data_IF_369460439353
#
_entry.id   IF_369460439353
#
_cell.length_a   1.000
_cell.length_b   1.000
_cell.length_c   1.000
_cell.angle_alpha   90.00
_cell.angle_beta   90.00
_cell.angle_gamma   90.00
#
_symmetry.space_group_name_H-M   'P 1'
#
loop_
_entity.id
_entity.type
_entity.pdbx_description
1 polymer ?
#
# COMPACT_ATOMS: atom_id res chain seq x y z
N UNK A 1 -0.03 -4.42 -18.57
CA UNK A 1 -1.21 -3.90 -17.92
C UNK A 1 -1.00 -3.01 -16.84
N UNK A 2 -1.51 -2.23 -16.59
CA UNK A 2 -0.85 -1.33 -15.05
C UNK A 2 -2.12 -0.38 -14.80
N UNK A 3 -2.10 -0.22 -13.36
CA UNK A 3 -3.25 0.58 -12.76
C UNK A 3 -2.70 1.09 -11.71
N UNK A 4 -2.85 2.64 -11.96
CA UNK A 4 -2.69 3.45 -10.90
C UNK A 4 -3.39 3.76 -10.07
N UNK A 5 -3.35 4.07 -8.44
CA UNK A 5 -4.37 4.77 -7.39
C UNK A 5 -3.52 5.88 -6.67
N UNK A 6 -4.31 6.35 -6.49
CA UNK A 6 -3.36 7.53 -5.27
C UNK A 6 -4.91 8.26 -4.23
N UNK A 7 -4.32 9.40 -3.27
CA UNK A 7 -4.58 9.71 -1.95
C UNK A 7 -4.40 10.94 -1.74
N UNK A 8 -4.47 12.21 -2.68
CA UNK A 8 -3.90 12.94 -2.70
C UNK A 8 -3.90 13.65 -1.07
N UNK A 9 -4.69 13.72 -0.42
CA UNK A 9 -4.87 14.21 0.56
C UNK A 9 -4.02 13.79 1.88
N UNK A 10 -4.40 14.70 2.34
CA UNK A 10 -3.88 13.88 4.10
C UNK A 10 -4.67 12.89 4.89
N UNK A 11 -4.01 12.02 5.03
CA UNK A 11 -4.86 10.91 5.73
C UNK A 11 -4.10 10.82 7.12
N UNK A 12 -5.04 10.14 8.38
CA UNK A 12 -4.35 9.39 9.45
C UNK A 12 -4.71 8.34 9.83
N UNK A 13 -3.89 7.14 9.85
CA UNK A 13 -4.01 5.61 9.68
C UNK A 13 -2.89 5.66 11.12
N UNK A 14 -4.17 4.97 11.95
CA UNK A 14 -3.74 3.85 12.68
C UNK A 14 -3.23 2.70 12.91
N UNK A 15 -2.09 2.56 13.65
CA UNK A 15 -1.50 1.22 13.75
C UNK A 15 -2.53 0.13 13.41
N UNK A 16 -2.14 -1.42 12.56
CA UNK A 16 -2.65 -2.11 11.92
C UNK A 16 -3.67 -1.66 11.22
N UNK A 17 -3.78 -0.40 10.62
CA UNK A 17 -4.43 0.13 9.67
C UNK A 17 -4.24 0.10 8.24
N UNK A 18 -4.92 0.14 7.21
CA UNK A 18 -4.39 0.89 5.45
C UNK A 18 -4.45 1.77 5.46
N UNK A 19 -3.18 1.96 4.49
CA UNK A 19 -3.58 3.60 3.81
C UNK A 19 -5.15 3.18 2.72
N UNK A 20 -5.80 4.48 2.67
CA UNK A 20 -6.79 4.30 1.88
C UNK A 20 -6.66 4.84 0.40
N UNK A 21 -6.85 4.71 -0.93
CA UNK A 21 -6.59 5.08 -1.75
C UNK A 21 -8.23 5.38 -2.51
N UNK A 22 -8.07 6.22 -3.60
CA UNK A 22 -9.43 6.59 -4.48
C UNK A 22 -9.06 5.81 -5.91
N UNK A 23 -10.01 6.00 -6.56
CA UNK A 23 -10.41 5.44 -8.03
C UNK A 23 -10.30 6.54 -8.68
N UNK A 24 -10.13 6.46 -9.50
CA UNK A 24 -9.84 7.31 -11.15
C UNK A 24 -8.91 8.02 -11.76
N UNK A 25 -7.75 7.29 -11.42
CA UNK A 25 -6.33 7.77 -12.06
C UNK A 25 -6.38 6.82 -13.37
N UNK A 26 -5.98 5.44 -12.79
CA UNK A 26 -6.00 4.73 -14.17
C UNK A 26 -5.99 3.02 -14.07
N UNK A 27 -7.19 3.32 -14.50
CA UNK A 27 -7.66 1.90 -13.75
C UNK A 27 -8.23 0.54 -15.18
N UNK A 28 -7.26 -0.48 -14.85
CA UNK A 28 -7.76 -1.78 -15.94
C UNK A 28 -8.75 -2.12 -15.90
N UNK A 29 -9.34 -2.17 -17.09
CA UNK A 29 -10.88 -1.98 -17.94
C UNK A 29 -11.11 -3.68 -17.88
N UNK A 30 -10.22 -4.78 -17.61
CA UNK A 30 -10.68 -5.62 -17.85
C UNK A 30 -10.15 -6.64 -16.21
N UNK A 31 -11.14 -5.44 -14.98
CA UNK A 31 -10.79 -6.15 -14.39
C UNK A 31 -9.75 -7.05 -13.41
N UNK A 32 -8.71 -7.07 -13.71
CA UNK A 32 -7.85 -8.12 -13.43
C UNK A 32 -7.39 -7.24 -11.73
N UNK A 33 -7.31 -5.86 -11.26
CA UNK A 33 -7.60 -5.59 -10.24
C UNK A 33 -9.30 -4.99 -9.92
N UNK A 34 -9.51 -5.61 -8.85
CA UNK A 34 -10.75 -4.80 -8.14
C UNK A 34 -10.79 -4.07 -7.02
N UNK A 35 -10.75 -2.63 -7.00
CA UNK A 35 -11.06 -1.67 -6.01
C UNK A 35 -12.08 -0.72 -5.71
N UNK A 36 -12.44 -1.18 -4.55
CA UNK A 36 -13.50 0.12 -3.94
C UNK A 36 -12.99 1.46 -3.91
N UNK A 37 -13.66 2.32 -4.23
CA UNK A 37 -13.26 3.65 -3.78
C UNK A 37 -13.17 4.06 -2.18
N UNK A 38 -12.22 4.96 -2.24
CA UNK A 38 -11.61 5.10 -0.80
C UNK A 38 -11.50 4.01 0.02
N UNK A 39 -10.96 2.69 -0.27
CA UNK A 39 -10.68 1.21 0.17
C UNK A 39 -8.90 1.59 -0.17
N UNK A 40 -8.70 0.20 1.52
CA UNK A 40 -7.45 -0.22 1.10
C UNK A 40 -6.92 -1.24 1.27
N UNK A 41 -7.81 -1.49 0.67
CA UNK A 41 -7.63 -3.44 -0.10
C UNK A 41 -7.70 -3.29 -1.33
N UNK A 42 -6.96 -3.70 -1.99
CA UNK A 42 -6.86 -4.11 -3.71
C UNK A 42 -7.00 -5.79 -4.19
N UNK A 43 -7.70 -5.92 -4.53
CA UNK A 43 -8.06 -7.61 -4.80
C UNK A 43 -7.39 -7.69 -6.24
N UNK A 44 -6.31 -8.83 -6.40
CA UNK A 44 -5.80 -9.34 -7.45
C UNK A 44 -5.86 -10.55 -8.19
N UNK A 45 -6.07 -10.53 -9.62
CA UNK A 45 -6.99 -11.46 -10.21
C UNK A 45 -5.63 -12.49 -10.76
N UNK A 46 -5.35 -13.40 -10.25
CA UNK A 46 -5.10 -14.59 -10.70
C UNK A 46 -5.06 -14.77 -12.58
N UNK A 47 -4.67 -15.50 -12.93
CA UNK A 47 -4.62 -16.09 -14.45
C UNK A 47 -5.91 -16.63 -15.11
N UNK A 48 -6.18 -16.75 -15.83
CA UNK A 48 -7.51 -17.73 -16.93
C UNK A 48 -6.93 -18.81 -17.05
N UNK A 49 -8.04 -19.61 -17.56
CA UNK A 49 -7.83 -21.04 -17.83
C UNK A 49 -6.73 -21.08 -19.27
N UNK A 50 -5.55 -22.12 -19.25
CA UNK A 50 -4.52 -21.56 -20.03
C UNK A 50 -3.31 -21.03 -20.07
N UNK A 51 -3.48 -20.14 -19.46
CA UNK A 51 -2.14 -19.09 -19.44
C UNK A 51 -1.18 -19.83 -18.84
N UNK A 52 -0.35 -18.74 -18.07
CA UNK A 52 0.88 -19.31 -17.51
C UNK A 52 0.66 -19.94 -15.98
N UNK A 53 1.35 -20.45 -15.71
CA UNK A 53 1.05 -21.08 -14.12
C UNK A 53 0.74 -20.42 -13.24
N UNK A 54 1.17 -18.98 -12.81
CA UNK A 54 1.59 -18.03 -12.14
C UNK A 54 1.15 -16.38 -12.52
N UNK A 55 0.48 -15.42 -11.76
CA UNK A 55 0.16 -14.63 -13.04
C UNK A 55 1.31 -13.34 -11.55
N UNK A 56 2.47 -12.78 -12.19
CA UNK A 56 3.39 -11.52 -11.70
C UNK A 56 3.02 -10.31 -11.53
N UNK A 57 2.68 -9.73 -10.84
CA UNK A 57 2.14 -8.30 -10.32
C UNK A 57 4.11 -7.37 -9.85
N UNK A 58 3.95 -6.36 -10.64
CA UNK A 58 4.92 -5.54 -10.04
C UNK A 58 4.55 -4.52 -9.43
N UNK A 59 4.60 -4.09 -7.41
CA UNK A 59 4.08 -3.47 -7.27
C UNK A 59 5.12 -2.01 -6.64
N UNK A 60 4.51 -0.72 -7.17
CA UNK A 60 5.16 0.23 -6.29
C UNK A 60 4.71 1.07 -5.73
N UNK A 61 4.66 1.60 -4.81
CA UNK A 61 4.28 2.04 -3.71
C UNK A 61 5.26 3.94 -2.81
N UNK A 62 4.29 4.52 -2.89
CA UNK A 62 5.17 6.15 -2.17
C UNK A 62 4.31 6.47 -1.59
N UNK A 63 4.68 7.34 -0.27
CA UNK A 63 3.83 8.26 0.18
C UNK A 63 4.98 9.40 0.61
N UNK A 64 4.48 10.81 1.20
CA UNK A 64 4.76 11.30 2.45
C UNK A 64 4.25 10.84 3.52
N UNK A 65 5.36 10.82 4.61
CA UNK A 65 4.83 10.28 5.83
C UNK A 65 4.92 11.09 7.15
N UNK A 66 4.39 11.12 8.03
CA UNK A 66 4.95 11.79 9.01
C UNK A 66 4.77 11.20 10.38
N UNK A 67 4.98 11.45 11.68
CA UNK A 67 4.06 10.88 12.79
C UNK A 67 3.15 12.22 13.51
N UNK A 68 1.46 11.54 13.57
CA UNK A 68 0.89 12.65 13.70
C UNK A 68 0.53 13.01 14.68
N UNK A 69 0.72 14.18 14.75
CA UNK A 69 0.48 14.85 15.80
C UNK A 69 -0.81 14.54 17.23
N UNK A 70 -0.58 13.93 18.16
CA UNK A 70 -1.40 13.68 19.10
C UNK A 70 -1.71 15.02 20.72
N UNK A 71 -2.67 14.91 21.02
CA UNK A 71 -3.34 15.53 22.49
C UNK A 71 -2.16 15.25 23.15
N UNK A 72 -1.55 16.49 23.71
CA UNK A 72 -0.17 16.38 24.40
C UNK A 72 0.85 16.45 24.16
N UNK A 73 1.03 15.87 23.02
CA UNK A 73 2.91 16.53 22.06
C UNK A 73 3.29 15.43 21.46
N UNK A 74 2.40 14.10 21.53
CA UNK A 74 2.96 12.70 20.86
C UNK A 74 4.54 12.60 21.55
N UNK A 75 4.51 11.62 20.78
CA UNK A 75 5.93 10.37 21.10
C UNK A 75 6.52 10.43 19.45
N UNK A 76 7.98 10.91 19.33
CA UNK A 76 8.65 10.56 18.00
C UNK A 76 8.66 9.37 18.19
N UNK A 77 8.31 8.20 17.26
CA UNK A 77 8.76 7.34 16.92
C UNK A 77 8.87 6.99 15.59
N UNK A 78 9.62 5.62 15.41
CA UNK A 78 10.25 5.20 13.82
C UNK A 78 8.11 4.74 13.44
N UNK A 79 8.35 5.45 12.08
CA UNK A 79 7.23 4.80 10.75
C UNK A 79 7.34 3.87 10.82
N UNK A 80 6.98 2.87 10.45
CA UNK A 80 7.18 1.58 9.84
C UNK A 80 5.73 1.40 8.48
N UNK A 81 6.05 1.37 7.50
CA UNK A 81 4.97 0.81 6.64
C UNK A 81 5.46 -0.84 5.82
N UNK A 82 4.67 -1.75 5.45
CA UNK A 82 4.52 -2.72 4.67
C UNK A 82 2.96 -2.89 3.75
N UNK A 83 3.76 -3.89 2.92
CA UNK A 83 2.68 -4.69 2.00
C UNK A 83 2.64 -5.66 2.68
N UNK A 84 1.00 -5.89 2.60
CA UNK A 84 0.25 -7.07 3.15
C UNK A 84 -0.47 -8.16 1.93
N UNK A 85 0.22 -9.47 2.14
CA UNK A 85 -0.94 -10.20 1.18
C UNK A 85 -1.47 -11.19 1.74
N UNK A 86 -3.44 -11.09 1.45
CA UNK A 86 -4.18 -11.49 2.75
C UNK A 86 -3.25 -11.78 3.77
N UNK A 87 -3.46 -10.39 4.45
CA UNK A 87 -3.03 -10.15 5.59
C UNK A 87 -1.69 -10.33 6.29
N UNK A 88 -0.95 -10.73 5.53
CA UNK A 88 0.09 -10.95 6.18
C UNK A 88 1.57 -9.92 5.62
N UNK A 89 2.21 -9.77 6.21
CA UNK A 89 2.93 -8.41 5.94
C UNK A 89 4.45 -9.49 5.15
N UNK A 90 4.47 -8.90 3.88
CA UNK A 90 5.62 -9.06 2.88
C UNK A 90 7.07 -8.79 3.55
N UNK A 91 7.96 -9.38 4.03
CA UNK A 91 8.83 -9.19 4.68
C UNK A 91 9.66 -8.04 3.52
N UNK A 92 10.27 -8.26 2.44
CA UNK A 92 10.35 -7.49 1.57
C UNK A 92 10.14 -6.29 1.42
N UNK A 93 8.91 -6.05 1.77
CA UNK A 93 8.64 -4.34 1.87
C UNK A 93 8.46 -3.22 2.87
N UNK A 94 8.57 -4.17 4.04
CA UNK A 94 9.09 -3.54 5.19
C UNK A 94 10.37 -2.51 4.88
N UNK A 95 9.64 -0.98 5.10
CA UNK A 95 10.35 0.13 5.26
C UNK A 95 9.87 1.21 6.49
N UNK A 96 11.42 1.58 6.81
CA UNK A 96 10.79 2.44 8.15
C UNK A 96 11.80 3.80 8.14
N UNK A 97 11.36 4.77 8.40
CA UNK A 97 11.70 6.09 8.63
C UNK A 97 11.55 6.49 10.08
N UNK A 98 12.70 7.39 10.52
CA UNK A 98 12.69 8.16 11.84
C UNK A 98 12.67 9.09 11.72
N UNK A 99 11.36 9.58 11.59
CA UNK A 99 11.53 11.19 11.69
C UNK A 99 12.10 12.33 12.62
N UNK A 100 12.73 13.36 12.33
CA UNK A 100 13.73 13.85 13.13
C UNK A 100 12.67 14.97 14.32
N UNK A 101 11.52 15.05 14.32
CA UNK A 101 10.46 16.07 14.72
C UNK A 101 9.06 16.03 14.21
N UNK A 102 8.08 15.62 15.16
CA UNK A 102 6.86 15.40 14.81
C UNK A 102 6.20 16.56 13.93
N UNK A 103 5.45 16.34 12.37
CA UNK A 103 5.16 17.12 11.95
C UNK A 103 6.14 17.12 10.59
N UNK A 104 7.86 16.36 10.87
CA UNK A 104 8.38 16.61 9.49
C UNK A 104 7.84 15.02 8.88
N UNK A 105 7.45 15.94 7.35
CA UNK A 105 7.32 14.85 6.14
C UNK A 105 8.54 13.97 5.86
N UNK A 106 8.93 12.62 5.49
CA UNK A 106 9.65 11.51 5.04
C UNK A 106 9.02 10.77 3.94
N UNK A 107 10.00 10.71 2.86
CA UNK A 107 9.15 9.48 2.12
C UNK A 107 9.39 8.19 2.56
N UNK A 108 8.23 7.68 2.23
CA UNK A 108 8.80 5.66 2.37
C UNK A 108 8.04 5.29 0.70
N UNK A 109 9.00 4.91 0.41
CA UNK A 109 8.80 4.34 -1.14
C UNK A 109 9.26 2.59 -1.29
N UNK A 110 8.73 1.60 -2.02
CA UNK A 110 8.91 0.40 -1.84
C UNK A 110 8.77 -0.25 -3.06
N UNK A 111 9.30 -1.25 -3.79
CA UNK A 111 8.81 -1.52 -5.21
C UNK A 111 9.17 -3.48 -4.98
N UNK A 112 7.95 -4.11 -4.84
CA UNK A 112 8.41 -5.40 -5.17
C UNK A 112 7.15 -6.39 -6.11
N UNK A 113 7.67 -7.57 -6.39
CA UNK A 113 7.06 -8.68 -7.11
C UNK A 113 6.13 -9.44 -6.23
N UNK A 114 4.71 -9.92 -6.80
CA UNK A 114 3.63 -10.25 -6.21
C UNK A 114 3.29 -11.57 -7.19
N UNK A 115 3.87 -12.56 -6.55
CA UNK A 115 2.88 -14.36 -7.09
C UNK A 115 1.80 -14.41 -6.88
N UNK A 116 1.04 -14.41 -8.11
CA UNK A 116 -0.70 -14.95 -7.93
C UNK A 116 -0.29 -16.74 -8.42
N UNK A 117 -1.20 -17.37 -7.70
CA UNK A 117 -1.35 -18.67 -8.24
C UNK A 117 -1.97 -18.89 -9.10
N UNK A 118 -2.71 -19.49 -10.06
CA UNK A 118 -3.32 -20.03 -11.01
C UNK A 118 -4.83 -19.80 -9.70
N UNK A 119 -5.60 -19.33 -10.84
CA UNK A 119 -7.21 -19.31 -10.05
C UNK A 119 -7.46 -17.74 -9.40
N UNK A 120 -7.79 -17.81 -8.09
CA UNK A 120 -8.23 -16.61 -7.33
C UNK A 120 -6.79 -15.76 -6.59
N UNK A 121 -7.32 -14.86 -6.05
CA UNK A 121 -7.69 -13.43 -5.96
C UNK A 121 -6.53 -13.65 -4.96
N UNK A 122 -5.90 -12.55 -4.36
CA UNK A 122 -5.35 -12.14 -3.49
C UNK A 122 -5.03 -10.98 -2.57
N UNK A 123 -5.74 -9.99 -2.20
CA UNK A 123 -5.86 -9.22 -1.51
C UNK A 123 -4.37 -8.11 -0.86
N UNK A 124 -4.11 -7.27 -1.71
CA UNK A 124 -3.37 -6.44 -1.11
C UNK A 124 -3.23 -5.35 -0.28
N UNK A 125 -2.66 -5.07 0.57
CA UNK A 125 -2.99 -3.30 1.21
C UNK A 125 -1.39 -2.74 1.45
N UNK A 126 -1.15 -1.48 1.99
CA UNK A 126 0.07 -1.37 2.62
C UNK A 126 -0.67 -0.81 3.92
N UNK A 127 -0.08 -1.31 5.05
CA UNK A 127 -0.41 -1.01 6.45
C UNK A 127 0.72 -0.19 7.39
N UNK A 128 0.08 0.10 7.97
CA UNK A 128 1.12 0.89 9.37
C UNK A 128 1.16 -0.34 10.42
N UNK A 129 2.44 -0.49 9.95
CA UNK A 129 2.86 -2.07 11.29
C UNK A 129 4.03 -0.93 12.30
N UNK A 130 3.69 0.12 12.31
CA UNK A 130 4.38 0.58 13.27
C UNK A 130 4.04 0.17 14.83
N UNK A 131 5.58 0.43 16.05
CA UNK A 131 4.53 -0.17 17.44
C UNK A 131 3.71 0.73 17.93
N UNK A 132 3.49 1.62 17.64
CA UNK A 132 2.47 2.34 18.71
C UNK A 132 1.95 3.94 17.84
N UNK A 133 2.77 3.98 17.02
CA UNK A 133 2.50 5.80 16.51
C UNK A 133 1.47 5.54 15.26
N UNK A 134 0.30 6.34 15.55
CA UNK A 134 -0.37 6.63 14.28
C UNK A 134 0.64 7.49 13.56
N UNK A 135 0.17 7.24 11.53
CA UNK A 135 0.95 8.13 11.18
C UNK A 135 -0.20 9.04 10.09
N UNK A 136 0.42 10.15 10.10
CA UNK A 136 -0.70 10.98 8.68
C UNK A 136 0.31 10.47 7.26
N UNK A 137 -0.61 9.99 6.49
CA UNK A 137 0.32 9.86 5.01
C UNK A 137 -0.43 10.70 4.34
N UNK A 138 0.53 11.60 3.15
CA UNK A 138 0.53 12.69 2.37
C UNK A 138 0.70 11.97 1.02
N UNK A 139 -0.43 12.45 -0.48
CA UNK A 139 0.51 12.16 -1.59
C UNK A 139 0.25 10.09 -2.05
N UNK A 140 0.05 9.71 -1.23
CA UNK A 140 -0.03 8.37 -1.21
C UNK A 140 -0.55 7.89 -2.74
N UNK A 141 0.71 7.09 -3.05
CA UNK A 141 0.71 6.45 -4.73
C UNK A 141 0.44 5.14 -4.76
N UNK A 142 0.29 4.00 -5.14
CA UNK A 142 0.46 2.52 -5.79
C UNK A 142 0.20 2.60 -7.05
N UNK A 143 1.00 1.76 -7.40
CA UNK A 143 0.85 1.51 -9.15
C UNK A 143 1.12 0.03 -9.11
N UNK A 144 0.26 -0.70 -9.99
CA UNK A 144 0.04 -2.24 -10.45
C UNK A 144 0.64 -2.43 -11.55
N UNK A 145 1.54 -3.29 -11.95
CA UNK A 145 1.81 -3.50 -13.13
C UNK A 145 1.76 -4.90 -13.38
N UNK A 146 1.08 -5.67 -14.18
CA UNK A 146 1.18 -7.17 -14.39
C UNK A 146 2.38 -7.57 -15.57
N UNK A 147 3.10 -8.11 -15.27
CA UNK A 147 4.15 -8.75 -16.40
C UNK A 147 4.66 -9.66 -16.43
N UNK A 148 3.64 -10.67 -16.32
CA UNK A 148 3.93 -11.86 -16.69
C UNK A 148 2.30 -12.58 -16.25
#
# INVERSE_FOLDING_TARGET
MAAEYSYPLAQNVAVNENILFLNGDRCCKKGFIVHNDASGVFRLKGICKNCAPRAIYKVNFHANVEVAPAAGGGVLEPVTLALTQNGEVMRNTVSTVTPAAIGDLWVINFETLIELPFGCCDTIAVRNISNTTTITAVNSNILFERIA
#
